data_IF_602344178891
#
_entry.id   IF_602344178891
#
_cell.length_a   1.000
_cell.length_b   1.000
_cell.length_c   1.000
_cell.angle_alpha   90.00
_cell.angle_beta   90.00
_cell.angle_gamma   90.00
#
_symmetry.space_group_name_H-M   'P 1'
#
loop_
_entity.id
_entity.type
_entity.pdbx_description
1 polymer ?
#
# COMPACT_ATOMS: atom_id res chain seq x y z
N UNK A 1 -13.61 21.80 14.02
CA UNK A 1 -12.33 21.00 14.03
C UNK A 1 -11.65 20.79 12.95
N UNK A 2 -10.35 21.06 12.66
CA UNK A 2 -9.30 20.60 11.52
C UNK A 2 -9.50 19.23 11.53
N UNK A 3 -9.85 18.58 11.07
CA UNK A 3 -9.31 16.86 11.03
C UNK A 3 -7.81 16.49 10.20
N UNK A 4 -7.15 16.21 10.47
CA UNK A 4 -5.99 16.33 10.62
C UNK A 4 -5.46 14.69 10.21
N UNK A 5 -5.44 13.99 8.60
CA UNK A 5 -5.13 12.84 8.56
C UNK A 5 -3.82 12.82 7.72
N UNK A 6 -3.00 11.38 7.97
CA UNK A 6 -1.92 11.59 7.35
C UNK A 6 -1.74 9.75 6.91
N UNK A 7 -0.52 9.78 6.29
CA UNK A 7 -0.59 8.29 5.63
C UNK A 7 1.24 7.97 5.39
N UNK A 8 1.50 7.41 5.67
CA UNK A 8 3.08 6.70 5.27
C UNK A 8 3.05 5.00 5.28
N UNK A 9 4.18 4.86 4.39
CA UNK A 9 3.96 3.77 3.84
C UNK A 9 5.77 3.28 3.10
N UNK A 10 5.77 2.34 2.89
CA UNK A 10 6.96 1.90 1.78
C UNK A 10 6.39 0.88 0.90
N UNK A 11 7.65 0.88 0.27
CA UNK A 11 7.33 0.19 -1.16
C UNK A 11 8.65 -0.76 -1.26
N UNK A 12 8.41 -2.15 -2.06
CA UNK A 12 9.87 -2.62 -1.60
C UNK A 12 10.29 -3.24 -3.00
N UNK A 13 10.99 -2.41 -3.37
CA UNK A 13 11.40 -2.43 -4.81
C UNK A 13 12.37 -3.90 -5.00
N UNK A 14 11.99 -4.66 -6.49
CA UNK A 14 12.79 -5.91 -6.89
C UNK A 14 14.35 -5.44 -7.73
N UNK A 15 13.89 -5.32 -8.38
CA UNK A 15 15.16 -5.22 -9.73
C UNK A 15 15.59 -4.00 -10.39
N UNK A 16 14.24 -3.84 -10.98
CA UNK A 16 14.15 -2.29 -11.39
C UNK A 16 13.66 -1.06 -11.25
N UNK A 17 15.33 -0.69 -10.32
CA UNK A 17 14.98 0.10 -9.06
C UNK A 17 15.07 2.10 -10.24
N UNK A 18 16.23 2.22 -11.10
CA UNK A 18 16.16 2.84 -11.91
C UNK A 18 15.16 2.98 -12.57
N UNK A 19 14.19 2.73 -13.34
CA UNK A 19 13.05 2.94 -14.00
C UNK A 19 11.45 2.94 -12.62
N UNK A 20 11.61 2.31 -11.64
CA UNK A 20 10.86 3.05 -10.96
C UNK A 20 11.13 4.15 -10.12
N UNK A 21 12.25 4.12 -10.07
CA UNK A 21 12.19 5.99 -9.52
C UNK A 21 12.14 6.64 -10.99
N UNK A 22 12.51 6.54 -11.57
CA UNK A 22 12.04 7.56 -12.70
C UNK A 22 10.35 7.61 -13.20
N UNK A 23 10.05 6.49 -12.95
CA UNK A 23 8.51 6.89 -12.79
C UNK A 23 7.90 8.05 -11.75
N UNK A 24 8.42 7.34 -10.16
CA UNK A 24 8.18 8.09 -9.03
C UNK A 24 8.53 9.57 -9.26
N UNK A 25 9.66 9.91 -9.85
CA UNK A 25 10.29 11.67 -10.26
C UNK A 25 9.67 12.19 -11.38
N UNK A 26 9.52 11.23 -11.80
CA UNK A 26 8.43 12.21 -13.48
C UNK A 26 7.79 12.10 -14.32
N UNK A 27 6.86 10.60 -13.95
CA UNK A 27 5.86 9.85 -14.21
C UNK A 27 4.30 10.09 -13.65
N UNK A 28 4.42 10.37 -12.28
CA UNK A 28 4.19 10.78 -11.10
C UNK A 28 3.13 12.44 -11.79
N UNK A 29 4.35 13.37 -12.04
CA UNK A 29 3.94 14.37 -12.58
C UNK A 29 3.00 14.70 -13.62
N UNK A 30 2.80 13.90 -14.87
CA UNK A 30 1.94 13.43 -15.72
C UNK A 30 0.72 13.14 -15.54
N UNK A 31 0.16 12.35 -13.88
CA UNK A 31 -0.55 11.81 -13.97
C UNK A 31 -1.60 12.20 -13.13
N UNK A 32 -0.89 13.62 -12.41
CA UNK A 32 -1.82 14.68 -11.92
C UNK A 32 -2.83 14.25 -10.62
N UNK A 33 -2.30 12.83 -9.91
CA UNK A 33 -2.60 12.39 -8.90
C UNK A 33 -3.30 13.08 -7.82
N UNK A 34 -4.54 12.88 -7.21
CA UNK A 34 -4.79 13.51 -5.53
C UNK A 34 -4.15 13.70 -4.55
N UNK A 35 -3.65 12.06 -4.23
CA UNK A 35 -3.17 11.95 -3.23
C UNK A 35 -1.48 11.98 -3.22
N UNK A 36 -1.03 11.63 -4.42
CA UNK A 36 0.26 11.48 -4.24
C UNK A 36 1.44 12.35 -5.46
N UNK A 37 2.30 13.01 -4.63
CA UNK A 37 3.20 13.70 -5.60
C UNK A 37 4.82 13.17 -5.54
N UNK A 38 5.61 13.41 -6.27
CA UNK A 38 6.98 12.62 -6.28
C UNK A 38 8.05 13.36 -5.02
N UNK A 39 7.06 14.71 -3.95
CA UNK A 39 8.05 15.26 -3.10
C UNK A 39 7.96 14.04 -2.01
N UNK A 40 6.44 13.56 -1.72
CA UNK A 40 6.45 13.14 -0.80
C UNK A 40 7.48 11.37 -0.72
N UNK A 41 7.79 11.07 -1.74
CA UNK A 41 8.59 9.99 -1.71
C UNK A 41 9.83 10.33 -1.45
N UNK A 42 10.15 9.48 -0.31
CA UNK A 42 12.21 9.24 -0.41
C UNK A 42 12.08 7.92 -0.91
N UNK A 43 12.95 8.72 -1.87
CA UNK A 43 13.39 7.41 -3.37
C UNK A 43 14.79 6.65 -2.92
N UNK A 44 15.17 7.26 -1.58
CA UNK A 44 16.80 6.80 -1.41
C UNK A 44 17.66 7.86 -1.83
N UNK A 45 18.92 8.13 -1.56
CA UNK A 45 19.80 9.64 -1.30
C UNK A 45 20.86 9.08 -2.29
N UNK A 46 21.71 9.96 -3.08
CA UNK A 46 22.46 10.59 -3.86
C UNK A 46 23.81 9.48 -4.35
N UNK A 47 23.45 8.35 -2.92
CA UNK A 47 24.99 7.57 -2.55
C UNK A 47 24.72 6.04 -2.85
N UNK A 48 25.61 5.35 -3.92
CA UNK A 48 25.47 4.30 -4.16
C UNK A 48 25.18 3.35 -2.93
N UNK A 49 24.27 2.17 -2.62
CA UNK A 49 23.73 2.03 -1.92
C UNK A 49 25.42 0.22 -1.71
N UNK A 50 26.01 0.69 -0.81
CA UNK A 50 26.96 -0.43 -0.59
C UNK A 50 26.87 -2.12 -0.58
N UNK A 51 25.64 -2.28 0.16
CA UNK A 51 24.73 -3.39 0.68
C UNK A 51 23.34 -3.93 1.05
N UNK A 52 23.00 -3.78 0.17
CA UNK A 52 21.24 -3.55 0.05
C UNK A 52 20.57 -5.10 -0.86
N UNK A 53 19.85 -5.72 -0.23
CA UNK A 53 19.60 -6.65 -1.48
C UNK A 53 18.09 -6.25 -2.08
N UNK A 54 17.07 -5.67 -1.40
CA UNK A 54 16.27 -5.10 -2.10
C UNK A 54 16.01 -3.48 -1.72
N UNK A 55 15.35 -2.61 -2.46
CA UNK A 55 15.39 -1.10 -2.03
C UNK A 55 14.25 -0.47 -1.62
N UNK A 56 14.04 0.46 -0.83
CA UNK A 56 12.52 0.40 -0.43
C UNK A 56 12.18 1.78 -0.65
N UNK A 57 10.93 2.34 -1.39
CA UNK A 57 11.04 3.75 -1.56
C UNK A 57 10.19 3.89 -0.35
N UNK A 58 10.49 4.63 0.60
CA UNK A 58 9.24 5.08 1.73
C UNK A 58 8.67 6.16 1.37
N UNK A 59 7.33 6.51 1.71
CA UNK A 59 6.70 7.76 1.44
C UNK A 59 5.79 7.99 2.75
N UNK A 60 5.39 9.45 2.32
CA UNK A 60 4.28 9.85 3.43
C UNK A 60 3.88 11.37 3.92
N UNK A 61 2.67 11.76 3.79
CA UNK A 61 2.39 13.07 3.61
C UNK A 61 1.11 13.75 4.99
N UNK A 62 1.23 14.43 5.52
CA UNK A 62 -0.06 14.94 5.91
C UNK A 62 -1.01 15.53 5.39
N UNK A 63 -2.43 15.36 5.55
CA UNK A 63 -3.34 16.48 4.80
C UNK A 63 -4.80 16.93 5.86
N UNK A 64 -5.10 17.89 5.26
CA UNK A 64 -6.82 17.86 5.61
C UNK A 64 -7.49 17.12 5.14
N UNK A 65 -8.52 16.70 5.73
CA UNK A 65 -9.64 16.26 5.26
C UNK A 65 -9.43 15.30 3.81
N UNK A 66 -8.84 14.49 4.33
CA UNK A 66 -8.27 13.31 3.57
C UNK A 66 -9.00 11.46 3.83
N UNK A 67 -9.54 10.59 2.85
CA UNK A 67 -9.70 9.62 3.06
C UNK A 67 -10.75 9.51 4.10
N UNK A 68 -12.01 10.45 3.75
CA UNK A 68 -12.94 10.61 4.87
C UNK A 68 -14.09 9.72 5.07
N UNK A 69 -14.21 9.50 3.66
CA UNK A 69 -15.58 8.04 3.05
C UNK A 69 -14.87 7.44 1.94
N UNK A 70 -15.87 6.65 1.74
CA UNK A 70 -15.33 5.09 1.05
C UNK A 70 -15.22 5.29 -0.32
N UNK A 71 -15.64 6.80 -1.07
CA UNK A 71 -15.28 7.01 -2.12
C UNK A 71 -14.00 7.46 -2.42
N UNK A 72 -13.74 8.35 -1.71
CA UNK A 72 -12.32 8.77 -1.35
C UNK A 72 -11.20 7.33 -0.71
N UNK A 73 -11.43 6.61 -0.12
CA UNK A 73 -10.95 5.17 0.35
C UNK A 73 -10.48 4.87 -1.20
N UNK A 74 -11.40 4.77 -2.58
CA UNK A 74 -11.49 3.51 -3.37
C UNK A 74 -10.52 4.66 -4.16
N UNK A 75 -10.40 6.10 -4.49
CA UNK A 75 -9.79 6.74 -5.34
C UNK A 75 -8.07 6.88 -4.80
N UNK A 76 -8.13 6.75 -3.58
CA UNK A 76 -6.78 6.49 -3.00
C UNK A 76 -6.09 5.18 -3.52
N UNK A 77 -6.71 3.84 -3.29
CA UNK A 77 -6.87 2.67 -3.78
C UNK A 77 -6.33 2.70 -5.50
N UNK A 78 -7.11 3.71 -5.87
CA UNK A 78 -7.27 3.27 -7.60
C UNK A 78 -5.69 4.08 -7.88
N UNK A 79 -5.89 5.07 -7.15
CA UNK A 79 -4.27 5.99 -7.60
C UNK A 79 -2.89 5.17 -7.06
N UNK A 80 -3.15 4.61 -6.01
CA UNK A 80 -1.96 4.01 -5.24
C UNK A 80 -1.64 2.85 -6.95
N UNK A 81 -2.53 2.50 -6.66
CA UNK A 81 -2.61 0.68 -7.70
C UNK A 81 -2.28 0.79 -9.33
N UNK A 82 -2.44 2.42 -9.48
CA UNK A 82 -1.83 2.57 -10.61
C UNK A 82 -0.37 2.89 -10.72
N UNK A 83 -0.08 3.43 -9.41
CA UNK A 83 1.33 3.36 -9.42
C UNK A 83 2.27 2.66 -8.93
N UNK A 84 1.69 1.20 -8.48
CA UNK A 84 2.37 0.05 -7.91
C UNK A 84 2.32 -0.71 -9.75
N UNK A 85 1.16 -0.30 -10.26
CA UNK A 85 1.04 -1.10 -11.49
C UNK A 85 2.69 -0.53 -12.80
N UNK A 86 3.17 0.60 -12.37
CA UNK A 86 4.47 0.95 -13.03
C UNK A 86 5.77 0.73 -12.30
N UNK A 87 5.96 0.15 -11.23
CA UNK A 87 6.60 0.00 -10.19
C UNK A 87 7.15 -1.58 -10.17
N UNK A 88 8.21 -2.14 -10.17
CA UNK A 88 8.84 -3.43 -10.61
C UNK A 88 8.73 -3.98 -8.54
N UNK A 89 7.74 -3.69 -8.16
CA UNK A 89 7.75 -4.04 -6.62
C UNK A 89 7.51 -4.87 -6.04
N UNK A 90 7.46 -5.83 -5.21
CA UNK A 90 7.09 -7.06 -4.55
C UNK A 90 6.31 -7.02 -4.16
N UNK A 91 6.01 -6.18 -2.76
CA UNK A 91 5.52 -5.55 -1.46
C UNK A 91 5.46 -4.39 -1.08
N UNK A 92 4.06 -3.65 -0.39
CA UNK A 92 3.90 -2.38 -0.18
C UNK A 92 2.80 -2.34 1.01
N UNK A 93 3.47 -1.61 1.52
CA UNK A 93 2.15 -1.14 3.03
C UNK A 93 2.04 0.51 2.81
N UNK A 94 0.70 0.69 3.11
CA UNK A 94 0.47 2.16 3.73
C UNK A 94 -0.36 2.17 5.43
N UNK A 95 0.42 2.58 5.99
CA UNK A 95 -0.16 3.26 7.22
C UNK A 95 -1.26 4.45 6.96
N UNK A 96 -2.66 4.55 7.38
CA UNK A 96 -3.31 5.38 7.39
C UNK A 96 -3.62 5.87 8.69
N UNK A 97 -3.43 7.24 9.43
CA UNK A 97 -3.63 7.48 10.50
C UNK A 97 -4.75 8.59 10.24
N UNK A 98 -6.34 8.11 11.42
CA UNK A 98 -7.55 9.25 11.06
C UNK A 98 -7.26 9.26 12.56
N UNK A 99 -8.22 10.69 13.28
CA UNK A 99 -8.59 11.05 13.62
C UNK A 99 -9.87 10.24 15.08
N UNK A 100 -10.22 9.01 14.17
CA UNK A 100 -11.18 8.04 14.53
C UNK A 100 -10.92 6.74 14.37
N UNK A 101 -9.98 6.61 13.79
CA UNK A 101 -9.58 4.83 13.15
C UNK A 101 -7.98 5.25 12.43
N UNK A 102 -7.04 4.34 12.77
CA UNK A 102 -6.09 3.39 12.44
C UNK A 102 -5.70 2.33 11.92
N UNK A 103 -5.37 2.25 10.60
CA UNK A 103 -5.19 1.36 9.88
C UNK A 103 -4.41 0.90 8.70
N UNK A 104 -3.64 -0.35 8.36
CA UNK A 104 -2.62 -0.60 7.76
C UNK A 104 -3.36 -1.02 6.37
N UNK A 105 -3.16 -0.88 5.50
CA UNK A 105 -3.08 -1.41 3.94
C UNK A 105 -1.55 -2.21 3.86
N UNK A 106 -2.32 -3.30 2.80
CA UNK A 106 -1.15 -3.93 2.29
C UNK A 106 -1.07 -4.06 0.65
N UNK A 107 -0.22 -4.24 -0.30
CA UNK A 107 -0.49 -4.82 -1.53
C UNK A 107 0.73 -6.02 -1.91
N UNK A 108 0.52 -7.03 -2.42
CA UNK A 108 1.35 -7.94 -2.59
C UNK A 108 1.40 -8.16 -3.97
N UNK A 109 2.26 -8.09 -4.86
CA UNK A 109 2.65 -8.76 -6.49
C UNK A 109 2.25 -9.97 -6.91
N UNK A 110 1.74 -10.15 -7.60
CA UNK A 110 1.13 -11.60 -7.69
C UNK A 110 2.20 -11.99 -9.09
N UNK A 111 2.05 -11.30 -9.75
CA UNK A 111 3.43 -11.22 -10.90
C UNK A 111 4.91 -11.95 -10.38
N UNK A 112 5.24 -11.55 -9.29
CA UNK A 112 6.26 -11.26 -8.37
C UNK A 112 6.37 -13.47 -7.85
N UNK A 113 4.90 -14.04 -7.57
CA UNK A 113 5.52 -15.02 -7.08
C UNK A 113 4.88 -16.66 -8.21
N UNK A 114 5.44 -17.33 -7.66
CA UNK A 114 5.47 -18.43 -8.23
C UNK A 114 3.74 -19.21 -7.77
N UNK A 115 2.87 -19.94 -8.76
CA UNK A 115 1.42 -20.46 -8.33
C UNK A 115 2.00 -21.01 -6.74
N UNK A 116 2.77 -21.78 -6.13
CA UNK A 116 2.96 -22.42 -5.03
C UNK A 116 3.05 -21.20 -4.15
N UNK A 117 4.10 -20.58 -4.27
CA UNK A 117 4.13 -19.12 -3.38
C UNK A 117 2.82 -18.55 -3.05
N UNK A 118 1.63 -18.10 -4.36
CA UNK A 118 0.27 -17.68 -4.35
C UNK A 118 -0.63 -18.19 -3.71
N UNK A 119 -0.58 -19.93 -3.42
CA UNK A 119 -1.57 -20.87 -2.76
C UNK A 119 -0.76 -20.83 -1.13
N UNK A 120 0.50 -20.43 -1.29
CA UNK A 120 0.98 -20.35 0.51
C UNK A 120 0.48 -19.07 1.11
N UNK A 121 0.32 -18.17 0.35
CA UNK A 121 -0.24 -16.50 0.60
C UNK A 121 -1.42 -16.47 0.77
N UNK A 122 -2.41 -17.05 -0.09
CA UNK A 122 -3.76 -17.61 0.49
C UNK A 122 -4.12 -18.09 1.82
N UNK A 123 -3.01 -19.56 1.66
CA UNK A 123 -3.36 -20.54 2.82
C UNK A 123 -3.00 -19.26 4.32
N UNK A 124 -2.07 -18.82 4.36
CA UNK A 124 -1.72 -17.92 5.36
C UNK A 124 -2.67 -17.28 5.76
N UNK A 125 -2.97 -16.58 4.64
CA UNK A 125 -3.78 -14.86 4.87
C UNK A 125 -5.36 -16.03 5.67
N UNK A 126 -5.81 -16.98 5.06
CA UNK A 126 -6.65 -17.52 6.20
C UNK A 126 -6.72 -18.29 7.42
N UNK A 127 -5.62 -18.72 7.64
CA UNK A 127 -5.24 -19.07 8.70
C UNK A 127 -5.05 -17.58 10.04
N UNK A 128 -4.11 -16.71 9.22
CA UNK A 128 -4.50 -15.25 10.51
C UNK A 128 -5.05 -14.58 10.69
N UNK A 129 -6.66 -15.45 9.46
CA UNK A 129 -8.01 -14.21 9.43
C UNK A 129 -7.48 -12.83 8.82
N UNK A 130 -7.01 -12.52 7.74
CA UNK A 130 -6.37 -11.47 7.30
C UNK A 130 -7.43 -11.31 6.40
N UNK A 131 -8.12 -10.34 6.35
CA UNK A 131 -9.22 -9.73 5.41
C UNK A 131 -8.83 -9.05 4.04
N UNK A 132 -8.57 -9.94 3.03
CA UNK A 132 -8.17 -9.47 1.54
C UNK A 132 -8.81 -9.60 0.52
N UNK A 133 -9.02 -8.88 -0.49
CA UNK A 133 -9.46 -8.89 -1.42
C UNK A 133 -8.05 -9.66 -2.90
N UNK A 134 -8.53 -9.81 -3.84
CA UNK A 134 -8.01 -10.36 -4.96
C UNK A 134 -8.46 -9.43 -6.29
N UNK A 135 -7.08 -8.78 -6.91
CA UNK A 135 -7.41 -8.68 -8.30
C UNK A 135 -6.36 -9.18 -8.81
N UNK A 136 -6.61 -9.10 -10.80
CA UNK A 136 -5.64 -9.87 -12.08
C UNK A 136 -4.12 -9.32 -11.52
N UNK A 137 -3.78 -8.49 -10.53
CA UNK A 137 -2.07 -7.99 -10.80
C UNK A 137 -1.81 -7.97 -9.19
N UNK A 138 -2.74 -7.90 -7.58
CA UNK A 138 -2.12 -8.09 -6.70
C UNK A 138 -3.51 -8.77 -5.97
N UNK A 139 -2.91 -9.37 -4.82
CA UNK A 139 -3.34 -9.11 -3.17
C UNK A 139 -3.16 -7.83 -2.60
N UNK A 140 -4.47 -7.13 -2.31
CA UNK A 140 -4.91 -6.46 -1.18
C UNK A 140 -5.19 -6.87 0.04
N UNK A 141 -5.10 -6.03 0.78
CA UNK A 141 -5.61 -6.59 2.13
C UNK A 141 -5.52 -5.31 2.91
N UNK A 142 -6.05 -5.56 4.19
CA UNK A 142 -6.44 -4.98 5.39
C UNK A 142 -5.57 -5.21 6.76
N UNK A 143 -4.81 -5.28 7.22
CA UNK A 143 -3.71 -5.61 7.90
C UNK A 143 -2.18 -5.16 7.88
N UNK A 144 -1.21 -5.50 8.45
CA UNK A 144 0.04 -5.25 8.42
C UNK A 144 0.60 -6.72 7.83
N UNK A 145 2.34 -6.11 6.41
CA UNK A 145 2.64 -7.33 6.11
C UNK A 145 3.80 -6.53 6.08
N UNK A 146 4.58 -7.87 6.54
CA UNK A 146 6.43 -7.94 6.72
C UNK A 146 6.88 -7.39 5.09
N UNK A 147 7.37 -6.97 4.53
CA UNK A 147 7.84 -6.37 3.33
C UNK A 147 8.53 -6.69 2.61
N UNK A 148 9.50 -8.26 3.56
CA UNK A 148 10.43 -8.69 2.84
C UNK A 148 9.76 -10.16 2.45
N UNK A 149 9.28 -10.82 3.58
CA UNK A 149 8.65 -12.22 3.68
C UNK A 149 7.20 -12.26 3.00
N UNK A 150 6.14 -11.30 2.55
CA UNK A 150 5.05 -11.06 2.22
C UNK A 150 4.16 -11.57 3.88
N UNK A 151 4.75 -11.79 4.62
CA UNK A 151 3.52 -12.69 5.83
C UNK A 151 2.52 -11.52 6.26
N UNK A 152 1.34 -11.79 6.06
CA UNK A 152 0.44 -10.78 7.17
C UNK A 152 -0.14 -11.12 7.98
N UNK A 153 -0.37 -10.15 8.90
CA UNK A 153 -1.13 -10.66 10.26
C UNK A 153 -2.49 -9.73 10.13
N UNK A 154 -3.38 -9.97 10.97
CA UNK A 154 -4.91 -9.39 10.82
C UNK A 154 -4.62 -8.54 12.21
N UNK A 155 -5.75 -8.21 11.54
CA UNK A 155 -6.15 -7.04 13.18
C UNK A 155 -6.62 -7.22 14.16
N UNK A 156 -6.89 -6.56 15.31
CA UNK A 156 -7.53 -7.49 16.35
C UNK A 156 -9.39 -6.60 16.02
N UNK A 157 -10.25 -7.66 16.32
CA UNK A 157 -11.43 -7.27 15.98
C UNK A 157 -12.27 -5.84 16.35
N UNK A 158 -11.42 -5.23 17.40
CA UNK A 158 -11.61 -3.76 17.65
C UNK A 158 -10.94 -2.81 16.40
N UNK A 159 -9.68 -3.11 16.17
CA UNK A 159 -9.66 -2.62 14.83
C UNK A 159 -10.07 -2.44 13.38
N UNK A 160 -10.85 -3.98 12.90
CA UNK A 160 -11.40 -3.93 12.22
C UNK A 160 -12.85 -3.37 12.61
N UNK A 161 -13.17 -3.23 13.70
CA UNK A 161 -14.65 -3.27 13.48
C UNK A 161 -15.00 -1.09 13.33
N UNK A 162 -13.85 -0.34 13.63
CA UNK A 162 -13.41 1.01 13.67
C UNK A 162 -12.77 1.22 12.07
N UNK A 163 -12.49 0.38 11.19
CA UNK A 163 -12.35 0.55 10.05
C UNK A 163 -13.75 0.27 9.15
N UNK A 164 -14.57 -0.76 9.26
CA UNK A 164 -15.98 -1.09 9.32
C UNK A 164 -17.02 0.12 9.03
N UNK A 165 -16.76 0.53 10.28
CA UNK A 165 -17.31 1.56 11.02
C UNK A 165 -17.44 2.92 10.46
N UNK A 166 -16.02 3.44 10.11
CA UNK A 166 -15.90 4.60 9.22
C UNK A 166 -16.25 4.60 7.25
N UNK A 167 -15.93 3.30 6.75
CA UNK A 167 -16.11 2.69 5.27
C UNK A 167 -16.95 2.14 5.27
N UNK A 168 -17.81 1.68 6.54
CA UNK A 168 -19.18 1.12 6.09
C UNK A 168 -18.86 -0.16 6.15
N UNK A 169 -19.88 -1.19 6.95
CA UNK A 169 -19.92 -2.86 6.82
C UNK A 169 -19.75 -3.30 5.38
N UNK A 170 -19.00 -4.34 4.97
CA UNK A 170 -18.73 -4.97 3.89
C UNK A 170 -17.88 -3.41 2.36
N UNK A 171 -17.08 -3.16 3.21
CA UNK A 171 -16.18 -2.51 1.63
C UNK A 171 -16.27 -3.45 0.47
N UNK A 172 -15.83 -3.20 -0.35
CA UNK A 172 -16.07 -3.66 -1.63
C UNK A 172 -14.60 -2.97 -2.54
N UNK A 173 -13.71 -3.59 -2.39
CA UNK A 173 -12.43 -3.34 -3.36
C UNK A 173 -13.07 -2.77 -4.85
N UNK A 174 -12.48 -1.60 -5.29
CA UNK A 174 -12.80 -1.05 -6.43
C UNK A 174 -12.16 -1.87 -8.00
N UNK A 175 -11.64 -2.87 -7.48
CA UNK A 175 -11.33 -3.82 -9.34
C UNK A 175 -12.23 -4.78 -9.18
#
# INVERSE_FOLDING_TARGET
MFEWNNFYGAILIDREYEKSKDFIVNGILEKKYNYFHPAIFSTGIKEYPYYYDDILFSFGRTAKYFVRDLHELHNFITEFEDILGKLDFKNAQVRMDTDYANYDLFWRNKSKLSEREQLEDIRQYNENGVRYFESEKFYFGIGEIDLYTGWAESYSNEKLSDFDRWYGEGFNYPF
#
